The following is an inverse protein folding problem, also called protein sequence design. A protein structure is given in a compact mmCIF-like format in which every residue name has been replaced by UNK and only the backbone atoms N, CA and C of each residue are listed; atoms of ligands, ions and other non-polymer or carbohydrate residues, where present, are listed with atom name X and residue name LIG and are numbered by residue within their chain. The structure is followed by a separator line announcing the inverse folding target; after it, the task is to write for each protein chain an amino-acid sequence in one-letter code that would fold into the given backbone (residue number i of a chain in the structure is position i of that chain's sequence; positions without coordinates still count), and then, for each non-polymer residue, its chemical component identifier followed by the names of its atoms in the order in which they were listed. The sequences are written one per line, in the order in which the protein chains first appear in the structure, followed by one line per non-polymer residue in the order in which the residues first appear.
data_IF_127995391763
#
_entry.id   IF_127995391763
#
_cell.length_a   1.000
_cell.length_b   1.000
_cell.length_c   1.000
_cell.angle_alpha   90.00
_cell.angle_beta   90.00
_cell.angle_gamma   90.00
#
_symmetry.space_group_name_H-M   'P 1'
#
loop_
_entity.id
_entity.type
_entity.pdbx_description
1 polymer ?
#
# COMPACT_ATOMS: atom_id res chain seq x y z
N UNK A 1 9.95 8.73 -2.84
CA UNK A 1 8.27 8.76 -1.68
C UNK A 1 7.13 7.94 -2.11
N UNK A 2 6.57 7.16 -1.26
CA UNK A 2 5.87 6.12 -1.78
C UNK A 2 4.50 6.70 -2.02
N UNK A 3 3.42 6.50 -3.05
CA UNK A 3 2.31 6.61 -3.17
C UNK A 3 1.90 4.86 -3.26
N UNK A 4 0.74 5.06 -2.42
CA UNK A 4 -0.39 3.87 -2.75
C UNK A 4 -1.73 4.53 -3.18
N UNK A 5 -1.50 3.87 -5.08
CA UNK A 5 -2.76 3.92 -5.67
C UNK A 5 -4.44 2.69 -4.96
N UNK A 6 -5.03 3.65 -4.62
CA UNK A 6 -6.22 3.26 -4.28
C UNK A 6 -7.49 2.84 -5.11
N UNK A 7 -8.15 2.11 -5.42
CA UNK A 7 -9.22 2.28 -6.08
C UNK A 7 -10.23 3.07 -5.35
N UNK A 8 -11.73 3.86 -6.21
CA UNK A 8 -12.49 4.49 -5.36
C UNK A 8 -13.10 3.76 -3.94
N UNK A 9 -13.55 2.90 -4.46
CA UNK A 9 -14.33 2.05 -3.10
C UNK A 9 -13.46 1.86 -2.12
N UNK A 10 -12.20 1.76 -2.27
CA UNK A 10 -11.02 1.73 -1.00
C UNK A 10 -11.07 3.27 -0.66
N UNK A 11 -10.50 4.30 -1.89
CA UNK A 11 -10.57 5.40 -0.81
C UNK A 11 -11.76 6.11 0.46
N UNK A 12 -13.26 5.79 -0.55
CA UNK A 12 -14.09 6.23 0.36
C UNK A 12 -14.31 5.38 1.25
N UNK A 13 -13.91 3.97 1.51
CA UNK A 13 -13.89 3.27 2.95
C UNK A 13 -12.60 3.95 3.65
N UNK A 14 -11.49 4.30 3.28
CA UNK A 14 -10.65 5.00 4.02
C UNK A 14 -10.93 6.43 4.95
N UNK A 15 -11.89 6.77 4.39
CA UNK A 15 -12.23 8.23 4.59
C UNK A 15 -11.62 9.50 3.46
N UNK A 16 -10.77 8.82 2.37
CA UNK A 16 -10.04 10.35 1.94
C UNK A 16 -10.92 10.61 0.81
N UNK A 17 -10.93 11.97 0.78
CA UNK A 17 -11.56 12.67 -0.28
C UNK A 17 -11.10 13.45 -0.91
N UNK A 18 -11.40 13.08 -2.05
CA UNK A 18 -10.58 13.32 -3.42
C UNK A 18 -9.65 14.80 -3.33
N UNK A 19 -10.10 16.03 -2.71
CA UNK A 19 -9.25 16.95 -2.63
C UNK A 19 -8.26 16.73 -1.61
N UNK A 20 -8.36 15.83 -1.07
CA UNK A 20 -6.88 15.17 -0.34
C UNK A 20 -6.04 14.09 -1.27
N UNK A 21 -6.27 13.80 -2.58
CA UNK A 21 -5.56 12.78 -3.34
C UNK A 21 -4.21 13.59 -3.42
N UNK A 22 -2.94 13.26 -3.88
CA UNK A 22 -1.79 13.58 -3.79
C UNK A 22 -2.23 13.27 -6.01
N UNK A 23 -1.22 14.11 -6.66
CA UNK A 23 -0.94 13.78 -8.55
C UNK A 23 -0.12 13.00 -8.08
N UNK A 24 -0.20 12.06 -9.06
CA UNK A 24 0.07 10.81 -9.39
C UNK A 24 1.78 11.14 -10.03
N UNK A 25 2.52 10.16 -9.33
CA UNK A 25 4.11 10.27 -9.98
C UNK A 25 4.47 8.89 -10.00
N UNK A 26 5.72 9.17 -10.88
CA UNK A 26 6.26 7.98 -11.10
C UNK A 26 7.31 7.39 -9.90
N UNK A 27 7.32 6.34 -9.86
CA UNK A 27 8.13 5.53 -8.69
C UNK A 27 9.92 6.14 -8.63
N UNK A 28 10.47 6.64 -7.83
CA UNK A 28 11.89 6.90 -7.92
C UNK A 28 12.67 5.71 -7.13
N UNK A 29 11.13 5.09 -6.16
CA UNK A 29 11.84 3.70 -5.49
C UNK A 29 12.49 2.55 -5.92
N UNK A 30 13.33 1.80 -4.80
CA UNK A 30 13.50 0.42 -5.84
C UNK A 30 12.08 -0.55 -6.01
N UNK A 31 11.31 -0.80 -5.23
CA UNK A 31 9.91 -1.56 -5.38
C UNK A 31 8.95 -0.59 -6.05
N UNK A 32 9.34 0.68 -6.26
CA UNK A 32 8.32 1.89 -6.96
C UNK A 32 6.81 1.62 -5.82
N UNK A 33 5.86 2.32 -6.80
CA UNK A 33 4.78 2.70 -6.06
C UNK A 33 3.31 1.07 -6.13
N UNK A 34 2.83 1.13 -4.81
CA UNK A 34 2.02 0.47 -4.97
C UNK A 34 0.46 0.42 -5.41
N UNK A 35 -0.75 -0.60 -5.93
CA UNK A 35 -1.54 -0.28 -6.16
C UNK A 35 -2.38 -1.20 -4.60
N UNK A 36 -3.51 -0.44 -4.44
CA UNK A 36 -4.01 -1.33 -3.32
C UNK A 36 -5.83 -1.37 -3.69
N UNK A 37 -6.39 -2.55 -3.41
CA UNK A 37 -7.78 -2.69 -3.46
C UNK A 37 -8.42 -3.67 -2.63
N UNK A 38 -10.15 -2.84 -2.42
CA UNK A 38 -10.56 -3.57 -1.11
C UNK A 38 -11.46 -4.58 -1.89
N UNK A 39 -11.07 -5.58 -1.67
CA UNK A 39 -11.79 -7.26 -1.78
C UNK A 39 -12.50 -7.92 -0.92
N UNK A 40 -13.40 -8.95 -1.08
CA UNK A 40 -13.92 -9.85 0.13
C UNK A 40 -13.42 -11.22 -0.38
N UNK A 41 -12.28 -11.98 0.71
CA UNK A 41 -12.53 -13.41 0.38
C UNK A 41 -13.38 -14.20 1.16
N UNK A 42 -14.13 -15.13 0.99
CA UNK A 42 -15.26 -15.09 1.72
C UNK A 42 -16.21 -14.29 2.30
N UNK A 43 -16.45 -14.87 3.37
CA UNK A 43 -17.10 -13.41 4.25
C UNK A 43 -16.40 -12.40 4.55
N UNK A 44 -14.90 -12.54 4.79
CA UNK A 44 -13.84 -11.48 5.17
C UNK A 44 -13.70 -10.45 4.64
N UNK A 45 -13.91 -9.27 4.52
CA UNK A 45 -13.02 -8.11 3.75
C UNK A 45 -12.03 -7.71 4.18
N UNK A 46 -11.14 -7.36 3.33
CA UNK A 46 -9.47 -7.46 2.80
C UNK A 46 -9.14 -6.33 1.96
N UNK A 47 -7.71 -5.60 2.14
CA UNK A 47 -7.06 -5.23 1.35
C UNK A 47 -6.25 -6.16 0.46
N UNK A 48 -6.22 -6.26 -1.19
CA UNK A 48 -5.06 -6.72 -1.98
C UNK A 48 -3.96 -5.39 -1.78
N UNK A 49 -3.13 -5.41 -1.54
CA UNK A 49 -1.75 -5.25 -1.72
C UNK A 49 -0.40 -5.22 -2.99
N UNK A 50 -0.60 -4.68 -3.87
CA UNK A 50 0.51 -4.93 -5.08
C UNK A 50 1.31 -4.32 -5.75
N UNK A 51 2.81 -4.60 -5.79
CA UNK A 51 3.73 -3.82 -6.15
C UNK A 51 3.84 -3.54 -7.51
N UNK A 52 3.88 -2.17 -8.24
CA UNK A 52 3.88 -1.84 -9.36
C UNK A 52 5.05 -2.42 -10.43
N UNK A 53 5.71 -2.76 -10.26
CA UNK A 53 6.85 -2.97 -10.83
C UNK A 53 7.15 -5.05 -10.89
N UNK A 54 6.67 -5.37 -9.59
CA UNK A 54 7.09 -6.88 -9.36
C UNK A 54 6.07 -7.57 -9.22
N UNK A 55 4.56 -7.16 -9.44
CA UNK A 55 3.39 -7.64 -8.93
C UNK A 55 3.42 -8.58 -7.42
N UNK A 56 4.40 -8.66 -6.64
CA UNK A 56 4.28 -9.05 -5.48
C UNK A 56 3.46 -8.83 -4.89
N UNK A 57 2.41 -9.26 -4.45
CA UNK A 57 0.91 -9.17 -3.51
C UNK A 57 0.95 -9.71 -2.26
N UNK A 58 0.31 -8.88 -1.43
CA UNK A 58 -0.19 -9.61 -0.12
C UNK A 58 -1.43 -8.89 0.24
N UNK A 59 -2.10 -9.57 1.32
CA UNK A 59 -3.22 -9.05 2.01
C UNK A 59 -3.14 -8.84 3.27
N UNK A 60 -4.10 -7.59 3.61
CA UNK A 60 -4.41 -6.78 4.75
C UNK A 60 -5.34 -7.33 4.89
N UNK A 61 -5.87 -7.45 6.01
CA UNK A 61 -6.78 -8.00 6.94
C UNK A 61 -7.62 -6.75 7.21
N UNK A 62 -9.05 -6.21 6.74
CA UNK A 62 -9.60 -4.77 7.03
C UNK A 62 -9.64 -4.68 8.54
N UNK A 63 -9.32 -3.42 8.98
CA UNK A 63 -9.06 -3.15 10.36
C UNK A 63 -9.27 -1.70 10.15
N UNK A 64 -9.39 -0.64 9.25
CA UNK A 64 -9.46 0.62 8.99
C UNK A 64 -10.09 1.72 8.56
N UNK A 65 -11.59 1.21 8.78
CA UNK A 65 -12.48 1.79 8.54
C UNK A 65 -12.47 3.18 9.05
N UNK A 66 -12.91 4.17 7.71
CA UNK A 66 -12.42 5.70 7.76
C UNK A 66 -11.10 6.05 8.68
N UNK A 67 -9.66 5.23 8.06
CA UNK A 67 -8.56 5.85 9.07
C UNK A 67 -7.45 4.91 8.01
N UNK A 68 -6.89 6.26 7.03
CA UNK A 68 -5.88 5.88 6.36
C UNK A 68 -4.44 5.67 7.09
N UNK A 69 -4.07 6.86 8.19
CA UNK A 69 -2.99 6.24 8.72
C UNK A 69 -3.56 5.37 9.86
N UNK A 70 -4.19 4.51 9.77
CA UNK A 70 -4.16 3.00 10.35
C UNK A 70 -3.67 1.87 8.97
N UNK A 71 -4.45 2.13 8.25
CA UNK A 71 -4.05 1.08 7.06
C UNK A 71 -2.44 1.51 6.29
N UNK A 72 -1.82 2.92 6.45
CA UNK A 72 -0.49 3.13 5.92
C UNK A 72 0.19 2.35 6.97
N UNK A 73 -0.04 2.36 8.48
CA UNK A 73 0.94 2.06 9.36
C UNK A 73 0.78 0.46 9.12
N UNK A 74 -0.63 -0.29 8.92
CA UNK A 74 -0.61 -1.60 8.50
C UNK A 74 -0.01 -2.12 7.57
N UNK A 75 -0.05 -1.26 6.51
CA UNK A 75 0.76 -1.68 5.49
C UNK A 75 1.99 -1.52 5.39
N UNK A 76 3.25 -0.55 6.37
CA UNK A 76 4.21 -0.58 6.92
C UNK A 76 4.85 -1.73 7.53
N UNK A 77 4.25 -1.92 8.24
CA UNK A 77 3.98 -3.01 9.82
C UNK A 77 4.06 -4.94 8.96
N UNK A 78 3.30 -4.66 7.83
CA UNK A 78 3.41 -5.97 7.50
C UNK A 78 4.23 -5.77 5.97
N UNK A 79 4.77 -5.11 5.48
CA UNK A 79 6.09 -5.30 4.00
C UNK A 79 6.97 -5.62 4.85
N UNK A 80 7.72 -5.58 5.69
CA UNK A 80 9.04 -6.07 6.26
C UNK A 80 8.72 -7.79 6.64
N UNK A 81 7.96 -8.37 7.29
CA UNK A 81 7.68 -9.57 7.00
C UNK A 81 7.33 -10.22 5.75
N UNK A 82 6.50 -9.66 5.31
CA UNK A 82 6.32 -10.01 3.69
C UNK A 82 7.58 -10.23 2.88
N UNK A 83 8.28 -9.23 2.68
CA UNK A 83 9.87 -9.58 2.32
C UNK A 83 10.96 -10.61 3.33
N UNK A 84 10.32 -10.90 4.72
CA UNK A 84 11.84 -11.69 5.23
C UNK A 84 11.05 -12.94 4.95
N UNK A 85 9.61 -13.08 4.57
CA UNK A 85 9.05 -14.52 4.54
C UNK A 85 9.40 -14.93 2.85
N UNK A 86 9.68 -13.65 1.50
CA UNK A 86 10.39 -14.14 0.52
C UNK A 86 12.23 -14.16 0.66
N UNK A 87 12.64 -14.32 1.91
CA UNK A 87 13.84 -14.63 1.81
C UNK A 87 14.41 -13.74 1.53
N UNK A 88 14.50 -12.44 1.65
CA UNK A 88 15.05 -10.57 1.17
C UNK A 88 16.06 -10.52 2.60
N UNK A 89 17.29 -10.31 2.23
CA UNK A 89 18.04 -9.93 3.36
C UNK A 89 17.99 -8.57 4.16
N UNK A 90 18.10 -8.75 5.39
CA UNK A 90 17.27 -7.50 5.96
C UNK A 90 18.31 -6.51 5.63
N UNK A 91 19.26 -6.07 4.81
CA UNK A 91 20.02 -5.22 4.54
C UNK A 91 19.28 -4.68 3.39
N UNK A 92 18.68 -5.37 2.27
CA UNK A 92 17.96 -5.10 1.39
C UNK A 92 16.24 -4.75 1.86
N UNK A 93 15.72 -4.97 3.01
CA UNK A 93 14.52 -4.36 3.41
C UNK A 93 15.13 -3.28 4.11
N UNK A 94 16.10 -3.45 4.93
CA UNK A 94 16.38 -2.13 5.70
C UNK A 94 16.07 -0.60 4.55
N UNK A 95 17.02 -0.87 3.60
CA UNK A 95 17.12 0.25 2.24
C UNK A 95 15.77 0.48 1.98
N UNK A 96 14.48 -0.50 1.73
CA UNK A 96 13.25 -0.08 0.66
C UNK A 96 12.94 0.40 1.85
N UNK A 97 12.78 0.25 3.42
CA UNK A 97 11.95 0.77 4.26
C UNK A 97 12.69 2.22 4.03
N UNK A 98 13.34 2.29 4.04
CA UNK A 98 14.20 4.05 4.08
C UNK A 98 13.68 5.18 3.24
N UNK A 99 13.30 4.31 1.94
CA UNK A 99 12.74 5.02 0.63
C UNK A 99 11.15 5.52 1.14
N UNK A 100 10.47 4.64 2.39
CA UNK A 100 9.09 4.55 2.33
C UNK A 100 9.00 5.69 3.64
N UNK A 101 9.61 6.63 4.03
CA UNK A 101 9.47 7.64 5.28
C UNK A 101 7.98 8.27 5.34
N UNK A 102 7.70 8.27 3.68
CA UNK A 102 6.59 9.37 3.41
C UNK A 102 5.46 8.51 2.45
N UNK A 103 4.45 8.73 2.68
CA UNK A 103 3.07 7.72 2.14
C UNK A 103 1.95 8.85 1.62
N UNK A 104 2.08 8.46 0.59
CA UNK A 104 0.79 9.86 -0.44
C UNK A 104 -0.08 8.84 -1.05
N UNK A 105 -1.43 9.37 -0.84
CA UNK A 105 -2.80 8.54 -1.78
C UNK A 105 -2.75 8.75 -2.81
N UNK A 106 -3.20 7.94 -3.55
CA UNK A 106 -3.84 8.80 -4.92
C UNK A 106 -5.19 7.68 -5.53
N UNK A 107 -5.23 8.42 -6.37
CA UNK A 107 -6.24 7.36 -7.65
C UNK A 107 -5.39 5.91 -8.34
N UNK A 108 -5.80 5.19 -8.42
CA UNK A 108 -5.25 4.14 -9.57
C UNK A 108 -5.16 5.27 -10.54
N UNK A 109 -4.11 4.94 -11.56
CA UNK A 109 -4.19 5.26 -13.20
C UNK A 109 -4.88 4.40 -14.05
N UNK A 110 -5.60 4.81 -14.44
CA UNK A 110 -6.69 4.11 -15.44
C UNK A 110 -6.53 4.52 -16.84
#
# INVERSE_FOLDING_TARGET
MLQIRCTKKLLDDLGIDASALAEIKQADSLLGNWYANALRIGREKCVLVMNEKTLYSFILPWSFRNDAGKFARAFIDSLRPALETEWIESNDIARVMSEYDKIEFTATDS
#
